data_IF_573843858785
#
_entry.id   IF_573843858785
#
_cell.length_a   1.000
_cell.length_b   1.000
_cell.length_c   1.000
_cell.angle_alpha   90.00
_cell.angle_beta   90.00
_cell.angle_gamma   90.00
#
_symmetry.space_group_name_H-M   'P 1'
#
loop_
_entity.id
_entity.type
_entity.pdbx_description
1 polymer ?
#
# COMPACT_ATOMS: atom_id res chain seq x y z
N UNK A 1 58.51 26.25 -11.50
CA UNK A 1 57.71 25.79 -10.37
C UNK A 1 56.45 25.37 -10.35
N UNK A 2 56.51 23.85 -9.78
CA UNK A 2 55.38 23.15 -9.47
C UNK A 2 55.35 21.99 -8.59
N UNK A 3 55.56 22.27 -7.25
CA UNK A 3 54.99 21.25 -6.55
C UNK A 3 54.20 21.75 -5.37
N UNK A 4 53.51 21.06 -4.62
CA UNK A 4 52.16 21.32 -3.63
C UNK A 4 51.49 19.80 -3.59
N UNK A 5 52.78 19.17 -3.10
CA UNK A 5 51.91 18.16 -1.72
C UNK A 5 51.04 18.79 -0.80
N UNK A 6 50.62 18.26 0.19
CA UNK A 6 50.26 16.76 0.99
C UNK A 6 48.94 16.80 1.78
N UNK A 7 48.30 15.87 1.58
CA UNK A 7 47.79 15.25 3.16
C UNK A 7 46.47 16.22 3.57
N UNK A 8 45.40 15.74 4.48
CA UNK A 8 45.00 14.73 5.04
C UNK A 8 43.54 14.78 5.65
N UNK A 9 43.34 13.80 6.36
CA UNK A 9 42.15 13.76 7.51
C UNK A 9 41.03 14.23 7.28
N UNK A 10 39.69 14.43 7.91
CA UNK A 10 39.11 12.93 8.77
C UNK A 10 37.19 12.72 8.40
N UNK A 11 36.72 11.89 8.88
CA UNK A 11 36.79 10.50 10.04
C UNK A 11 36.06 9.30 9.84
N UNK A 12 36.37 7.98 10.21
CA UNK A 12 36.17 7.02 10.33
C UNK A 12 34.16 7.50 10.87
N UNK A 13 33.72 6.67 9.90
CA UNK A 13 32.01 6.39 10.64
C UNK A 13 31.90 5.39 10.48
N UNK A 14 32.03 4.69 11.66
CA UNK A 14 31.66 2.78 11.80
C UNK A 14 30.63 3.00 12.32
N UNK A 15 29.27 2.72 11.21
CA UNK A 15 28.26 2.58 11.77
C UNK A 15 28.04 0.95 12.15
N UNK A 16 27.85 0.46 13.10
CA UNK A 16 27.25 -0.51 13.83
C UNK A 16 26.14 -0.90 13.55
N UNK A 17 25.26 -1.26 12.65
CA UNK A 17 23.82 -1.85 12.59
C UNK A 17 23.86 -3.18 13.39
N UNK A 18 22.36 -3.50 14.01
CA UNK A 18 22.76 -5.00 15.19
C UNK A 18 22.27 -5.78 13.69
N UNK A 19 22.61 -6.99 14.39
CA UNK A 19 22.04 -8.71 13.99
C UNK A 19 20.68 -8.44 13.93
N UNK A 20 19.46 -7.77 13.20
CA UNK A 20 17.91 -7.74 13.61
C UNK A 20 17.83 -9.53 14.14
N UNK A 21 17.61 -9.43 14.96
CA UNK A 21 16.42 -10.95 15.90
C UNK A 21 15.56 -11.99 14.22
N UNK A 22 16.09 -12.76 14.01
CA UNK A 22 15.02 -13.42 13.13
C UNK A 22 14.21 -14.14 14.21
N UNK A 23 13.12 -13.56 14.57
CA UNK A 23 12.55 -14.43 15.06
C UNK A 23 11.06 -14.77 13.70
N UNK A 24 11.56 -15.73 13.24
CA UNK A 24 10.50 -16.30 12.04
C UNK A 24 9.64 -17.01 13.07
N UNK A 25 9.02 -16.47 13.91
CA UNK A 25 7.91 -17.66 14.14
C UNK A 25 6.87 -17.83 13.11
N UNK A 26 7.03 -18.61 12.20
CA UNK A 26 6.45 -19.27 11.35
C UNK A 26 5.19 -20.33 11.83
N UNK A 27 4.00 -19.32 12.04
CA UNK A 27 3.14 -19.39 12.54
C UNK A 27 1.97 -20.26 11.00
N UNK A 28 2.13 -21.12 10.92
CA UNK A 28 1.47 -21.99 10.30
C UNK A 28 0.16 -21.81 9.63
N UNK A 29 -0.53 -21.00 8.98
CA UNK A 29 -1.95 -20.64 8.43
C UNK A 29 -2.56 -22.05 9.08
N UNK A 30 -3.40 -21.92 9.99
CA UNK A 30 -4.26 -23.05 10.54
C UNK A 30 -5.47 -22.33 9.59
N UNK A 31 -6.01 -23.99 9.14
CA UNK A 31 -7.00 -24.29 8.08
C UNK A 31 -8.57 -24.10 8.98
N UNK A 32 -8.38 -22.58 9.01
CA UNK A 32 -9.83 -22.51 9.89
C UNK A 32 -10.35 -21.68 8.43
N UNK A 33 -10.50 -22.73 7.57
CA UNK A 33 -11.06 -22.28 6.09
C UNK A 33 -12.56 -21.93 5.88
N UNK A 34 -13.16 -20.86 6.76
CA UNK A 34 -13.97 -19.88 6.76
C UNK A 34 -13.07 -19.50 4.85
N UNK A 35 -13.80 -18.92 3.88
CA UNK A 35 -13.60 -18.79 3.03
C UNK A 35 -13.54 -17.31 3.20
N UNK A 36 -12.68 -16.26 3.40
CA UNK A 36 -13.08 -14.94 3.64
C UNK A 36 -13.79 -14.10 2.72
N UNK A 37 -14.92 -13.62 3.05
CA UNK A 37 -16.26 -13.17 3.02
C UNK A 37 -15.42 -11.95 2.24
N UNK A 38 -16.29 -11.69 1.26
CA UNK A 38 -15.74 -10.47 0.19
C UNK A 38 -15.76 -9.09 0.32
N UNK A 39 -15.78 -8.68 1.83
CA UNK A 39 -15.83 -7.83 2.85
C UNK A 39 -14.33 -7.97 3.25
N UNK A 40 -14.01 -8.89 3.97
CA UNK A 40 -12.87 -9.21 4.94
C UNK A 40 -11.44 -8.88 3.53
N UNK A 41 -11.77 -9.68 2.10
CA UNK A 41 -10.85 -9.19 1.34
C UNK A 41 -10.25 -8.05 0.57
N UNK A 42 -11.75 -7.35 0.70
CA UNK A 42 -11.89 -5.72 0.16
C UNK A 42 -11.06 -5.17 1.07
N UNK A 43 -11.49 -5.34 2.91
CA UNK A 43 -10.73 -4.41 3.77
C UNK A 43 -9.19 -4.92 3.67
N UNK A 44 -9.06 -6.09 3.60
CA UNK A 44 -7.16 -6.07 3.78
C UNK A 44 -6.56 -5.53 2.65
N UNK A 45 -7.49 -5.73 1.37
CA UNK A 45 -6.17 -4.85 -0.04
C UNK A 45 -7.19 -3.28 0.00
N UNK A 46 -8.04 -2.65 0.95
CA UNK A 46 -8.44 -1.06 0.61
C UNK A 46 -7.21 -0.48 1.34
N UNK A 47 -6.70 -1.13 2.49
CA UNK A 47 -5.56 -0.34 3.29
C UNK A 47 -6.30 0.95 3.98
N UNK A 48 -6.43 2.13 3.48
CA UNK A 48 -6.21 3.40 4.31
C UNK A 48 -8.13 3.70 3.48
N UNK A 49 -8.55 2.92 2.34
CA UNK A 49 -10.18 2.60 2.16
C UNK A 49 -11.02 1.76 2.91
N UNK A 50 -10.74 0.58 3.79
CA UNK A 50 -11.35 0.00 4.08
C UNK A 50 -13.14 0.13 4.21
N UNK A 51 -12.90 1.67 4.69
CA UNK A 51 -14.03 2.11 5.27
C UNK A 51 -15.12 2.37 4.12
N UNK A 52 -14.34 2.36 2.76
CA UNK A 52 -15.89 2.26 1.55
C UNK A 52 -15.66 1.21 1.03
N UNK A 53 -15.51 0.42 1.79
CA UNK A 53 -15.58 -1.27 1.26
C UNK A 53 -17.22 -2.07 0.67
N UNK A 54 -17.95 -1.27 1.48
CA UNK A 54 -19.75 -1.51 1.20
C UNK A 54 -19.60 -1.04 0.66
N UNK A 55 -19.36 -0.08 -0.55
CA UNK A 55 -20.26 0.15 -1.72
C UNK A 55 -19.14 -0.59 -3.11
N UNK A 56 -17.94 -0.62 -2.72
CA UNK A 56 -16.60 -0.94 -3.84
C UNK A 56 -17.09 -2.60 -4.33
N UNK A 57 -17.62 -3.37 -3.04
CA UNK A 57 -18.08 -4.98 -3.00
C UNK A 57 -18.55 -5.46 -4.28
N UNK A 58 -19.54 -4.57 -4.84
CA UNK A 58 -20.46 -4.68 -6.67
C UNK A 58 -19.78 -5.52 -7.71
N UNK A 59 -18.40 -4.07 -7.36
CA UNK A 59 -17.14 -4.24 -8.38
C UNK A 59 -16.48 -6.23 -8.70
N UNK A 60 -16.51 -6.62 -7.26
CA UNK A 60 -15.49 -8.10 -7.38
C UNK A 60 -16.10 -9.34 -7.14
N UNK A 61 -17.89 -8.60 -7.10
CA UNK A 61 -18.33 -9.91 -6.33
C UNK A 61 -18.62 -11.63 -7.34
N UNK A 62 -18.44 -11.38 -8.65
CA UNK A 62 -18.30 -12.11 -9.89
C UNK A 62 -16.97 -12.59 -10.23
N UNK A 63 -16.11 -11.51 -9.42
CA UNK A 63 -14.73 -12.29 -10.01
C UNK A 63 -14.44 -13.41 -9.31
N UNK A 64 -13.23 -14.18 -10.26
CA UNK A 64 -12.52 -15.54 -9.51
C UNK A 64 -11.46 -15.21 -8.92
N UNK A 65 -10.54 -13.69 -8.84
CA UNK A 65 -9.65 -13.13 -7.87
C UNK A 65 -10.13 -11.96 -7.56
N UNK A 66 -11.04 -12.32 -6.64
CA UNK A 66 -11.82 -10.55 -5.87
C UNK A 66 -10.53 -10.16 -4.94
N UNK A 67 -9.30 -10.62 -4.45
CA UNK A 67 -8.02 -9.98 -4.17
C UNK A 67 -7.27 -8.77 -4.94
N UNK A 68 -7.00 -9.70 -6.18
CA UNK A 68 -6.31 -8.37 -7.54
C UNK A 68 -7.29 -7.74 -7.87
N UNK A 69 -8.70 -8.33 -8.18
CA UNK A 69 -9.68 -7.19 -8.07
C UNK A 69 -10.19 -5.80 -7.36
N UNK A 70 -9.92 -5.94 -6.44
CA UNK A 70 -9.83 -5.23 -4.87
C UNK A 70 -8.71 -4.14 -4.92
N UNK A 71 -7.52 -4.60 -5.42
CA UNK A 71 -5.84 -4.28 -5.41
C UNK A 71 -5.90 -3.35 -6.71
N UNK A 72 -6.65 -3.93 -7.91
CA UNK A 72 -6.64 -2.81 -8.85
C UNK A 72 -7.63 -2.00 -8.35
N UNK A 73 -9.34 -2.04 -8.26
CA UNK A 73 -9.91 -0.74 -7.78
C UNK A 73 -9.24 0.05 -6.97
N UNK A 74 -8.55 -0.15 -5.96
CA UNK A 74 -8.13 1.17 -4.76
C UNK A 74 -6.53 1.40 -5.13
N UNK A 75 -5.71 0.85 -6.07
CA UNK A 75 -4.98 1.65 -7.09
C UNK A 75 -5.67 2.71 -7.89
N UNK A 76 -6.97 2.01 -8.54
CA UNK A 76 -7.10 2.53 -9.64
C UNK A 76 -8.12 4.05 -9.05
N UNK A 77 -8.29 4.12 -7.50
CA UNK A 77 -8.98 4.90 -6.62
C UNK A 77 -7.91 5.64 -6.10
N UNK A 78 -6.66 5.03 -5.69
CA UNK A 78 -5.46 6.40 -5.42
C UNK A 78 -5.20 7.07 -6.56
N UNK A 79 -4.43 6.62 -7.82
CA UNK A 79 -4.33 7.44 -8.72
C UNK A 79 -5.56 8.62 -9.48
N UNK A 80 -6.86 8.35 -9.24
CA UNK A 80 -7.68 9.54 -9.15
C UNK A 80 -7.78 10.71 -8.19
N UNK A 81 -7.92 10.24 -6.87
CA UNK A 81 -7.16 11.11 -5.96
C UNK A 81 -6.41 11.93 -6.02
N UNK A 82 -4.65 11.27 -5.86
CA UNK A 82 -3.82 11.56 -6.37
C UNK A 82 -3.73 12.80 -7.26
N UNK A 83 -4.46 12.32 -8.69
CA UNK A 83 -4.33 13.51 -9.87
C UNK A 83 -5.37 14.55 -9.07
N UNK A 84 -6.19 14.46 -8.57
CA UNK A 84 -7.55 15.40 -8.25
C UNK A 84 -6.25 16.50 -7.54
N UNK A 85 -5.70 15.76 -6.38
CA UNK A 85 -4.69 16.66 -5.36
C UNK A 85 -3.61 17.32 -6.27
N UNK A 86 -2.91 16.78 -7.12
CA UNK A 86 -2.28 17.83 -8.17
C UNK A 86 -2.97 18.80 -8.92
N UNK A 87 -4.26 18.72 -8.87
CA UNK A 87 -4.70 20.00 -9.74
C UNK A 87 -6.04 20.77 -8.54
N UNK A 88 -5.47 20.37 -7.52
CA UNK A 88 -6.13 21.59 -6.48
C UNK A 88 -7.45 21.62 -5.95
N UNK A 89 -7.79 20.39 -6.83
CA UNK A 89 -9.29 19.57 -5.92
C UNK A 89 -9.84 19.48 -4.53
N UNK A 90 -10.96 19.42 -4.58
CA UNK A 90 -11.46 19.24 -3.39
C UNK A 90 -12.11 17.84 -3.15
N UNK A 91 -12.09 17.47 -1.94
CA UNK A 91 -12.73 15.96 -1.27
C UNK A 91 -12.19 14.77 -2.50
N UNK A 92 -11.06 14.78 -2.75
CA UNK A 92 -10.64 14.20 -3.96
C UNK A 92 -10.65 12.52 -3.26
N UNK A 93 -10.85 12.60 -2.26
CA UNK A 93 -11.39 10.57 -2.03
C UNK A 93 -12.70 10.58 -2.34
N UNK A 94 -13.24 10.82 -1.48
CA UNK A 94 -14.80 10.67 -2.04
C UNK A 94 -15.18 10.46 -3.55
N UNK A 95 -14.54 11.84 -4.04
CA UNK A 95 -14.85 11.80 -5.67
C UNK A 95 -14.36 11.35 -6.50
N UNK A 96 -13.09 10.16 -5.84
CA UNK A 96 -12.14 8.77 -6.92
C UNK A 96 -13.10 7.58 -6.15
N UNK A 97 -13.51 7.45 -5.08
CA UNK A 97 -14.72 6.13 -4.41
C UNK A 97 -15.62 6.25 -5.19
N UNK A 98 -16.03 7.47 -5.27
CA UNK A 98 -17.85 7.74 -5.98
C UNK A 98 -17.59 7.61 -7.67
N UNK A 99 -16.63 8.31 -7.77
CA UNK A 99 -16.27 7.46 -9.37
C UNK A 99 -15.67 5.99 -9.96
N UNK A 100 -14.96 5.52 -9.09
CA UNK A 100 -15.35 3.82 -8.98
C UNK A 100 -15.89 2.80 -8.80
N UNK A 101 -16.60 3.33 -7.41
CA UNK A 101 -17.62 2.29 -6.94
C UNK A 101 -18.87 2.87 -6.87
N UNK A 102 -19.11 4.08 -7.81
CA UNK A 102 -20.82 4.28 -7.44
C UNK A 102 -20.92 5.29 -6.08
N UNK A 103 -21.92 5.64 -6.17
CA UNK A 103 -22.41 5.76 -5.17
C UNK A 103 -23.41 5.15 -4.07
#
# INVERSE_FOLDING_TARGET
MKFATILALVLPAVAVAQPLATSATEAAPSPSGTAPNLKEICEEEAGSYADVCGRCLHRCENSSVPDQCFYSTFMTINMIQSQCWQQGGQDCRNRAVSQVCGN
#
